data_IF_296499684424
#
_entry.id   IF_296499684424
#
_cell.length_a   1.000
_cell.length_b   1.000
_cell.length_c   1.000
_cell.angle_alpha   90.00
_cell.angle_beta   90.00
_cell.angle_gamma   90.00
#
_symmetry.space_group_name_H-M   'P 1'
#
loop_
_entity.id
_entity.type
_entity.pdbx_description
1 polymer ?
#
# COMPACT_ATOMS: atom_id res chain seq x y z
N UNK A 1 9.41 -7.23 -7.67
CA UNK A 1 9.75 -5.28 -7.84
C UNK A 1 8.87 -4.82 -7.40
N UNK A 2 8.52 -3.94 -6.22
CA UNK A 2 7.55 -3.13 -6.05
C UNK A 2 6.86 -2.30 -7.61
N UNK A 3 5.71 -2.29 -7.46
CA UNK A 3 4.95 -1.57 -8.48
C UNK A 3 3.47 -0.62 -7.99
N UNK A 4 3.31 0.59 -8.44
CA UNK A 4 2.49 1.42 -7.92
C UNK A 4 1.41 1.19 -8.68
N UNK A 5 0.37 1.06 -7.79
CA UNK A 5 -1.13 0.82 -8.34
C UNK A 5 -2.09 1.52 -8.33
N UNK A 6 -1.70 2.66 -7.17
CA UNK A 6 -3.20 3.78 -6.71
C UNK A 6 -2.41 4.83 -6.07
N UNK A 7 -2.98 6.19 -6.41
CA UNK A 7 -2.72 7.06 -5.57
C UNK A 7 -3.64 7.20 -4.55
N UNK A 8 -3.59 7.30 -3.05
CA UNK A 8 -4.67 6.87 -2.15
C UNK A 8 -5.03 8.30 -2.04
N UNK A 9 -3.80 9.81 -1.83
CA UNK A 9 -4.26 11.10 -1.54
C UNK A 9 -2.83 11.90 -1.75
N UNK A 10 -2.98 13.31 -2.09
CA UNK A 10 -1.49 13.85 -1.91
C UNK A 10 -1.56 14.90 -0.46
N UNK A 11 -0.91 15.36 -0.01
CA UNK A 11 -0.52 16.46 0.93
C UNK A 11 0.66 16.90 0.96
N UNK A 12 0.48 18.22 0.32
CA UNK A 12 1.98 18.52 0.23
C UNK A 12 3.16 18.39 -0.56
N UNK A 13 4.06 17.57 0.09
CA UNK A 13 5.22 16.97 -0.99
C UNK A 13 5.00 15.78 -0.09
N UNK A 14 4.15 15.06 -0.24
CA UNK A 14 4.03 13.60 0.66
C UNK A 14 2.72 13.35 -0.32
N UNK A 15 2.94 11.68 -0.48
CA UNK A 15 1.94 10.90 -1.61
C UNK A 15 2.02 9.59 -0.51
N UNK A 16 0.42 9.47 -0.23
CA UNK A 16 0.33 7.78 -0.27
C UNK A 16 -0.22 7.26 -1.78
N UNK A 17 0.22 6.19 -1.41
CA UNK A 17 0.23 4.77 -2.54
C UNK A 17 0.17 3.78 -2.25
N UNK A 18 -0.55 2.59 -3.11
CA UNK A 18 -0.73 1.25 -2.58
C UNK A 18 0.05 0.73 -3.68
N UNK A 19 0.70 -0.40 -3.20
CA UNK A 19 1.58 -0.90 -3.62
C UNK A 19 1.19 -2.24 -4.71
N UNK A 20 1.65 -3.21 -5.24
CA UNK A 20 0.70 -4.48 -5.48
C UNK A 20 0.99 -5.41 -4.55
N UNK A 21 2.01 -5.52 -3.48
CA UNK A 21 1.36 -6.22 -2.63
C UNK A 21 0.24 -5.95 -1.31
N UNK A 22 -0.84 -4.93 -1.84
CA UNK A 22 -1.63 -4.54 -0.99
C UNK A 22 -1.26 -3.31 -0.05
N UNK A 23 -0.25 -3.17 0.25
CA UNK A 23 0.20 -1.88 1.25
C UNK A 23 0.22 -0.34 0.91
N UNK A 24 -0.97 -0.02 1.87
CA UNK A 24 -0.58 1.36 1.68
C UNK A 24 0.73 2.43 2.58
N UNK A 25 1.18 2.51 1.43
CA UNK A 25 2.23 3.64 2.19
C UNK A 25 2.63 5.14 1.95
N UNK A 26 3.01 5.58 2.42
CA UNK A 26 3.56 7.43 2.55
C UNK A 26 4.69 7.70 2.15
N UNK A 27 4.98 8.11 1.10
CA UNK A 27 6.37 9.01 1.03
C UNK A 27 6.51 10.40 0.87
N UNK A 28 7.61 10.63 1.24
CA UNK A 28 8.14 12.14 1.52
C UNK A 28 8.53 12.75 0.54
N UNK A 29 8.25 13.40 -0.59
CA UNK A 29 9.15 13.90 -1.65
C UNK A 29 10.02 14.54 -1.66
N UNK A 30 10.05 15.77 0.50
CA UNK A 30 11.27 16.45 0.46
C UNK A 30 12.34 15.25 0.59
N UNK A 31 12.26 14.84 1.33
CA UNK A 31 13.99 13.72 1.76
C UNK A 31 13.80 13.18 0.31
N UNK A 32 12.83 12.62 0.08
CA UNK A 32 13.44 11.63 -1.65
C UNK A 32 14.35 13.16 -2.39
N UNK A 33 13.46 14.21 -2.71
CA UNK A 33 14.35 15.21 -3.69
C UNK A 33 15.72 15.17 -2.69
N UNK A 34 16.06 15.44 -1.97
CA UNK A 34 16.95 16.03 -0.93
C UNK A 34 18.30 14.60 -0.62
N UNK A 35 17.55 13.41 -1.13
CA UNK A 35 19.04 12.07 -0.88
C UNK A 35 19.03 12.04 -2.45
N UNK A 36 18.74 12.04 -3.33
CA UNK A 36 18.61 12.54 -4.60
C UNK A 36 19.57 13.32 -5.01
N UNK A 37 20.24 14.46 -3.77
CA UNK A 37 20.82 15.90 -4.02
C UNK A 37 20.25 16.72 -5.69
N UNK A 38 18.85 16.85 -5.59
CA UNK A 38 18.57 18.27 -6.57
C UNK A 38 18.52 19.02 -6.24
N UNK A 39 19.49 19.98 -7.20
CA UNK A 39 19.64 21.23 -7.07
C UNK A 39 18.68 21.96 -8.25
N UNK A 40 18.79 23.41 -8.23
CA UNK A 40 18.27 24.33 -8.88
C UNK A 40 18.30 24.17 -11.04
N UNK A 41 19.75 23.43 -11.29
CA UNK A 41 19.90 23.46 -11.70
C UNK A 41 18.84 21.93 -12.88
N UNK A 42 18.44 21.12 -12.35
CA UNK A 42 17.74 20.25 -12.68
C UNK A 42 16.63 20.33 -12.77
N UNK A 43 15.90 19.44 -13.93
CA UNK A 43 14.51 19.75 -14.47
C UNK A 43 13.89 19.07 -13.28
N UNK A 44 14.27 18.40 -12.57
CA UNK A 44 12.71 17.74 -11.47
C UNK A 44 13.20 18.50 -10.06
N UNK A 45 13.70 20.10 -9.80
CA UNK A 45 13.78 20.86 -8.79
C UNK A 45 12.31 21.53 -8.71
N UNK A 46 11.37 21.79 -10.30
CA UNK A 46 10.32 22.70 -9.86
C UNK A 46 9.38 21.68 -9.30
N UNK A 47 9.64 20.00 -8.75
CA UNK A 47 8.88 19.29 -7.60
C UNK A 47 8.93 19.46 -6.32
N UNK A 48 10.07 20.72 -6.03
CA UNK A 48 9.57 21.32 -4.74
C UNK A 48 8.71 22.19 -4.76
N UNK A 49 8.05 22.72 -5.64
CA UNK A 49 6.78 23.43 -5.88
C UNK A 49 5.41 22.55 -5.89
N UNK A 50 4.60 22.70 -4.93
CA UNK A 50 3.34 21.80 -4.68
C UNK A 50 2.21 21.72 -5.57
N UNK A 51 2.06 22.99 -6.77
CA UNK A 51 1.22 23.05 -7.27
C UNK A 51 1.83 22.08 -8.24
N UNK A 52 2.95 22.17 -8.87
CA UNK A 52 3.81 21.57 -10.08
C UNK A 52 3.92 19.82 -9.36
N UNK A 53 3.69 19.42 -8.04
CA UNK A 53 4.48 17.70 -7.40
C UNK A 53 3.04 17.91 -8.16
N UNK A 54 1.87 18.66 -7.39
CA UNK A 54 0.35 17.92 -7.46
C UNK A 54 -0.36 17.22 -8.68
N UNK A 55 0.69 17.66 -10.25
CA UNK A 55 0.11 16.86 -11.22
C UNK A 55 0.86 15.74 -11.29
N UNK A 56 1.04 14.87 -10.27
CA UNK A 56 1.36 13.47 -10.20
C UNK A 56 0.55 12.54 -11.22
N UNK A 57 1.20 11.65 -11.91
CA UNK A 57 0.32 10.86 -12.18
C UNK A 57 1.18 9.03 -12.02
N UNK A 58 0.32 8.38 -12.06
CA UNK A 58 0.85 7.08 -12.23
C UNK A 58 0.93 6.53 -14.14
N UNK A 59 2.14 6.39 -14.31
CA UNK A 59 2.37 5.82 -15.65
C UNK A 59 3.46 4.87 -15.03
N UNK A 60 3.69 3.56 -16.30
CA UNK A 60 4.11 2.72 -16.29
C UNK A 60 4.73 2.18 -14.95
N UNK A 61 3.42 1.99 -13.75
CA UNK A 61 2.98 1.72 -12.35
C UNK A 61 3.93 2.15 -11.73
N UNK A 62 4.76 3.23 -11.98
CA UNK A 62 5.69 4.48 -10.77
C UNK A 62 4.83 5.45 -11.03
N UNK A 63 5.70 6.69 -10.26
CA UNK A 63 5.04 8.16 -10.20
C UNK A 63 5.68 8.81 -11.45
N UNK A 64 4.98 9.57 -12.15
CA UNK A 64 5.52 10.45 -12.99
C UNK A 64 5.04 11.75 -12.98
N UNK A 65 6.03 12.88 -13.54
CA UNK A 65 5.45 14.02 -13.75
C UNK A 65 5.55 14.42 -14.89
N UNK A 66 4.30 14.83 -15.60
CA UNK A 66 4.14 14.88 -17.00
C UNK A 66 4.69 17.03 -17.49
N UNK A 67 4.44 17.41 -16.63
CA UNK A 67 4.37 18.85 -16.42
C UNK A 67 6.42 19.13 -16.06
N UNK A 68 7.19 17.98 -15.72
CA UNK A 68 8.81 18.25 -15.68
C UNK A 68 9.28 17.72 -17.40
N UNK A 69 10.07 18.91 -17.49
CA UNK A 69 10.52 18.49 -18.93
C UNK A 69 11.82 17.41 -19.05
N UNK A 70 12.14 16.29 -19.59
CA UNK A 70 13.06 15.33 -19.61
C UNK A 70 13.36 15.44 -21.25
N UNK A 71 14.58 15.28 -21.39
CA UNK A 71 15.36 15.23 -22.69
C UNK A 71 16.28 14.32 -22.82
N UNK A 72 15.38 13.31 -23.87
CA UNK A 72 16.40 11.84 -24.08
C UNK A 72 17.12 11.63 -25.22
N UNK A 73 18.38 12.17 -25.51
CA UNK A 73 19.08 12.09 -26.53
C UNK A 73 18.42 10.38 -27.46
N UNK A 74 18.02 10.76 -28.60
CA UNK A 74 18.00 9.58 -29.57
C UNK A 74 19.08 9.09 -30.40
N UNK A 75 18.93 8.08 -31.04
CA UNK A 75 20.26 7.69 -32.09
C UNK A 75 19.74 8.05 -33.62
N UNK A 76 19.02 8.68 -33.29
CA UNK A 76 18.06 9.67 -34.71
C UNK A 76 18.71 11.29 -34.21
N UNK A 77 19.19 11.87 -33.09
CA UNK A 77 19.66 13.35 -33.00
C UNK A 77 18.11 14.14 -32.79
N UNK A 78 17.29 13.68 -32.92
CA UNK A 78 15.63 14.35 -32.17
C UNK A 78 15.59 13.95 -30.66
N UNK A 79 15.80 15.25 -29.84
CA UNK A 79 15.29 15.13 -28.83
C UNK A 79 13.90 14.76 -28.29
N UNK A 80 13.52 13.66 -27.54
CA UNK A 80 12.02 12.96 -27.23
C UNK A 80 11.63 13.44 -26.14
N UNK A 81 11.08 14.41 -25.61
CA UNK A 81 10.01 14.79 -24.49
C UNK A 81 9.37 13.61 -23.72
N UNK A 82 9.95 13.40 -22.85
CA UNK A 82 9.23 12.54 -21.85
C UNK A 82 9.13 12.80 -19.90
N UNK A 83 8.43 12.02 -19.71
CA UNK A 83 7.31 12.82 -18.39
C UNK A 83 8.72 12.24 -17.52
N UNK A 84 9.16 13.05 -16.77
CA UNK A 84 9.90 12.76 -15.05
C UNK A 84 9.23 11.41 -14.51
N UNK A 85 10.09 10.26 -14.29
CA UNK A 85 9.42 9.36 -13.17
C UNK A 85 10.44 9.09 -12.15
N UNK A 86 9.93 8.53 -11.21
CA UNK A 86 10.91 8.01 -9.96
C UNK A 86 10.25 6.51 -9.75
N UNK A 87 11.70 5.81 -10.13
CA UNK A 87 11.01 3.93 -9.91
C UNK A 87 10.26 3.82 -8.70
N UNK A 88 9.70 2.98 -8.60
CA UNK A 88 8.76 2.17 -7.96
C UNK A 88 9.57 1.63 -6.51
N UNK A 89 11.10 1.12 -7.13
CA UNK A 89 11.93 0.62 -6.39
C UNK A 89 12.16 1.32 -5.37
N UNK A 90 12.72 2.60 -5.79
CA UNK A 90 13.55 4.35 -4.78
C UNK A 90 11.98 4.51 -4.36
N UNK A 91 10.93 4.46 -4.45
CA UNK A 91 9.83 5.22 -4.07
C UNK A 91 9.64 3.92 -2.99
N UNK A 92 9.21 2.77 -2.74
CA UNK A 92 9.10 1.94 -1.93
C UNK A 92 10.21 2.02 -0.67
N UNK A 93 11.58 2.10 -0.98
CA UNK A 93 12.75 2.20 -0.30
C UNK A 93 12.58 3.28 0.85
N UNK A 94 12.16 4.77 0.32
CA UNK A 94 11.82 5.96 0.82
C UNK A 94 10.63 5.71 1.37
N UNK A 95 9.51 5.05 1.26
CA UNK A 95 8.39 4.80 1.72
C UNK A 95 8.41 4.68 3.26
N UNK A 96 7.32 4.89 4.27
CA UNK A 96 6.59 4.11 5.26
C UNK A 96 5.25 3.36 5.11
N UNK A 97 5.30 2.38 5.89
CA UNK A 97 3.85 1.63 6.34
C UNK A 97 2.95 2.75 6.70
N UNK A 98 1.98 3.00 6.22
CA UNK A 98 0.77 3.97 5.86
C UNK A 98 0.17 3.21 7.28
N UNK A 99 0.23 3.51 8.48
CA UNK A 99 -0.83 3.14 9.46
C UNK A 99 -1.99 3.99 9.66
N UNK A 100 -3.30 3.40 8.82
CA UNK A 100 -4.49 3.76 8.88
C UNK A 100 -4.57 3.15 10.20
N UNK A 101 -5.71 3.47 10.90
CA UNK A 101 -6.54 2.99 12.11
C UNK A 101 -7.38 1.58 11.38
N UNK A 102 -7.46 2.29 10.17
CA UNK A 102 -8.29 1.38 9.57
C UNK A 102 -8.35 -0.06 9.06
N UNK A 103 -6.85 -0.25 8.94
CA UNK A 103 -6.59 -1.50 8.34
C UNK A 103 -5.88 -2.18 9.89
N UNK A 104 -6.97 -2.67 10.65
CA UNK A 104 -6.73 -3.82 11.48
C UNK A 104 -7.21 -4.76 10.84
N UNK A 105 -6.38 -5.91 10.80
CA UNK A 105 -6.21 -6.89 9.64
C UNK A 105 -7.67 -8.34 10.09
N UNK A 106 -8.08 -8.55 8.92
CA UNK A 106 -8.76 -9.63 9.33
C UNK A 106 -8.18 -10.19 10.51
N UNK A 107 -7.18 -10.69 10.69
CA UNK A 107 -6.69 -11.47 11.66
C UNK A 107 -6.78 -11.26 12.88
N UNK A 108 -6.35 -9.78 13.27
CA UNK A 108 -6.52 -8.84 14.55
C UNK A 108 -7.90 -8.52 14.86
N UNK A 109 -9.06 -8.80 13.90
CA UNK A 109 -10.21 -8.75 14.49
C UNK A 109 -10.88 -10.01 14.81
N UNK A 110 -10.28 -10.65 13.78
CA UNK A 110 -10.92 -12.43 14.35
C UNK A 110 -10.53 -12.55 15.92
N UNK A 111 -9.19 -12.14 16.40
CA UNK A 111 -8.41 -12.24 17.42
C UNK A 111 -9.23 -11.61 18.59
N UNK A 112 -9.67 -10.34 18.01
CA UNK A 112 -10.45 -9.48 19.13
C UNK A 112 -11.76 -9.99 19.38
N UNK A 113 -12.75 -10.81 18.57
CA UNK A 113 -13.83 -11.33 18.25
C UNK A 113 -14.21 -12.14 19.38
N UNK A 114 -12.81 -13.32 18.52
CA UNK A 114 -12.59 -14.85 19.85
C UNK A 114 -12.42 -14.05 21.66
N UNK A 115 -11.50 -13.04 21.26
CA UNK A 115 -11.26 -13.07 23.13
C UNK A 115 -12.74 -12.17 23.76
N UNK A 116 -13.65 -11.51 22.73
CA UNK A 116 -14.86 -11.19 23.12
C UNK A 116 -15.83 -12.03 23.26
N UNK A 117 -15.27 -13.34 22.83
CA UNK A 117 -16.66 -14.41 22.90
C UNK A 117 -15.96 -15.41 24.07
N UNK A 118 -14.50 -15.15 24.97
CA UNK A 118 -14.60 -15.88 25.45
C UNK A 118 -13.80 -17.07 25.21
N UNK A 119 -13.14 -17.35 24.08
CA UNK A 119 -12.71 -18.50 23.26
C UNK A 119 -11.39 -18.50 23.61
N UNK A 120 -10.81 -19.62 23.58
CA UNK A 120 -9.09 -19.56 23.25
C UNK A 120 -9.13 -20.13 21.87
N UNK A 121 -8.12 -20.44 21.52
CA UNK A 121 -7.57 -20.30 20.16
C UNK A 121 -7.87 -21.90 19.69
N UNK A 122 -8.05 -22.87 20.65
CA UNK A 122 -8.46 -24.22 20.23
C UNK A 122 -9.60 -24.66 20.49
N UNK A 123 -10.03 -23.79 21.40
CA UNK A 123 -11.96 -24.23 21.51
C UNK A 123 -12.51 -23.34 20.35
N UNK A 124 -12.33 -22.27 19.63
CA UNK A 124 -12.55 -21.72 18.61
C UNK A 124 -12.20 -22.66 17.18
N UNK A 125 -10.71 -23.13 17.49
CA UNK A 125 -10.41 -24.46 16.05
C UNK A 125 -11.60 -25.48 16.26
N UNK A 126 -11.91 -26.17 17.28
CA UNK A 126 -13.06 -26.76 17.49
C UNK A 126 -14.28 -26.95 17.21
N UNK A 127 -14.77 -25.77 17.70
CA UNK A 127 -16.44 -25.10 17.10
C UNK A 127 -16.11 -24.76 15.50
N UNK A 128 -15.32 -24.10 14.59
CA UNK A 128 -15.06 -23.86 13.61
C UNK A 128 -14.10 -25.37 12.84
N UNK A 129 -14.01 -26.18 13.16
CA UNK A 129 -13.55 -27.70 12.68
C UNK A 129 -12.71 -27.64 11.72
N UNK A 130 -11.14 -26.41 12.32
CA UNK A 130 -9.99 -26.65 12.05
C UNK A 130 -9.03 -26.78 12.71
N UNK A 131 -7.45 -26.04 12.87
CA UNK A 131 -6.61 -26.64 14.34
C UNK A 131 -6.56 -25.01 14.50
N UNK A 132 -5.77 -25.55 15.84
CA UNK A 132 -5.28 -24.31 16.51
C UNK A 132 -4.22 -23.50 15.64
N UNK A 133 -2.81 -24.48 15.25
CA UNK A 133 -2.13 -23.77 14.37
C UNK A 133 -2.50 -22.74 12.90
N UNK A 134 -4.02 -23.14 12.84
CA UNK A 134 -4.12 -22.67 11.61
C UNK A 134 -4.96 -21.49 12.38
N UNK A 135 -5.75 -21.12 12.85
CA UNK A 135 -6.30 -19.96 14.12
C UNK A 135 -4.97 -19.14 13.90
N UNK A 136 -4.15 -19.71 15.04
CA UNK A 136 -3.13 -19.20 15.17
C UNK A 136 -2.52 -18.32 13.96
N UNK A 137 -2.39 -18.74 12.74
CA UNK A 137 -1.22 -18.00 11.70
C UNK A 137 -2.14 -16.93 11.06
N UNK A 138 -3.82 -17.20 11.17
CA UNK A 138 -4.91 -16.09 10.86
C UNK A 138 -4.94 -15.13 11.52
N UNK A 139 -4.79 -15.18 13.01
CA UNK A 139 -4.26 -14.08 14.31
C UNK A 139 -3.38 -12.85 13.98
N UNK A 140 -2.16 -14.09 13.67
CA UNK A 140 -0.85 -13.13 13.28
C UNK A 140 -0.77 -12.82 11.62
N UNK A 141 -1.39 -12.50 11.25
CA UNK A 141 -1.52 -12.52 9.51
C UNK A 141 -0.44 -13.25 8.69
N UNK A 142 -0.24 -14.63 9.07
CA UNK A 142 0.60 -15.51 8.48
C UNK A 142 -0.15 -16.59 7.56
N UNK A 143 -1.28 -16.02 7.29
CA UNK A 143 -1.91 -17.57 6.60
C UNK A 143 -3.07 -16.69 5.53
N UNK A 144 -2.79 -16.74 4.43
CA UNK A 144 -3.90 -16.38 3.07
C UNK A 144 -5.66 -17.14 3.58
N UNK A 145 -6.43 -16.50 3.90
CA UNK A 145 -7.66 -16.61 4.46
C UNK A 145 -8.61 -16.67 3.01
N UNK A 146 -9.41 -17.97 3.08
CA UNK A 146 -10.84 -17.78 1.40
C UNK A 146 -12.00 -17.52 2.49
N UNK A 147 -12.43 -16.42 1.79
CA UNK A 147 -14.01 -16.08 2.31
C UNK A 147 -14.66 -17.16 2.82
N UNK A 148 -14.85 -18.35 2.51
CA UNK A 148 -15.64 -19.66 2.87
C UNK A 148 -15.50 -19.88 4.39
N UNK A 149 -13.86 -19.98 4.29
CA UNK A 149 -13.77 -20.51 5.67
C UNK A 149 -13.13 -18.97 7.28
N UNK A 150 -13.24 -18.32 6.29
CA UNK A 150 -13.69 -17.14 7.38
C UNK A 150 -15.24 -17.17 7.47
N UNK A 151 -16.00 -17.59 6.97
CA UNK A 151 -17.62 -17.36 6.71
C UNK A 151 -17.52 -18.73 7.91
N UNK A 152 -17.04 -19.51 8.30
CA UNK A 152 -17.17 -20.33 9.07
C UNK A 152 -17.13 -20.06 9.87
N UNK A 153 -15.27 -19.76 10.21
CA UNK A 153 -14.68 -19.89 11.52
C UNK A 153 -15.99 -18.53 12.33
N UNK A 154 -16.42 -17.39 11.53
CA UNK A 154 -17.57 -16.40 12.33
C UNK A 154 -18.70 -16.89 12.37
N UNK A 155 -19.44 -17.64 11.40
CA UNK A 155 -20.42 -17.91 11.83
C UNK A 155 -20.84 -19.45 12.50
N UNK A 156 -20.32 -20.26 12.63
CA UNK A 156 -20.00 -21.70 13.24
C UNK A 156 -19.19 -21.42 14.68
N UNK A 157 -17.83 -20.47 14.69
CA UNK A 157 -17.16 -20.73 15.26
C UNK A 157 -17.23 -19.99 16.54
N UNK A 158 -17.57 -18.66 16.06
CA UNK A 158 -17.90 -17.77 17.25
C UNK A 158 -19.65 -16.97 17.27
N UNK A 159 -20.51 -18.34 16.29
CA UNK A 159 -21.77 -17.45 16.41
C UNK A 159 -22.00 -16.15 16.48
N UNK A 160 -21.64 -15.86 15.42
CA UNK A 160 -21.77 -14.08 14.45
C UNK A 160 -22.26 -14.48 12.71
N UNK A 161 -22.43 -13.23 12.70
CA UNK A 161 -22.77 -12.67 11.18
C UNK A 161 -21.87 -12.36 10.33
N UNK A 162 -21.31 -12.60 9.28
CA UNK A 162 -19.74 -12.42 8.11
C UNK A 162 -20.81 -10.92 7.43
N UNK A 163 -20.63 -9.80 7.32
CA UNK A 163 -20.92 -8.77 6.48
C UNK A 163 -20.09 -8.46 5.55
N UNK A 164 -19.83 -7.87 4.51
CA UNK A 164 -19.05 -8.03 3.55
C UNK A 164 -19.45 -6.30 2.96
N UNK A 165 -19.35 -5.37 2.86
CA UNK A 165 -19.85 -4.32 2.13
C UNK A 165 -18.46 -3.23 1.30
N UNK A 166 -18.64 -3.81 0.23
CA UNK A 166 -18.04 -2.94 -0.93
C UNK A 166 -18.76 -1.43 -1.47
N UNK A 167 -18.06 -0.20 -1.67
CA UNK A 167 -18.43 0.98 -1.59
C UNK A 167 -17.96 1.65 -2.51
#
# INVERSE_FOLDING_TARGET
MPRILKINHINDLKISVVFNNGESRIIDFFEVLKSAKVNEDSPEYTLFNKEEFSQVEIQNCTLSWPNVEQYIPTINRSDKRVSYEIGADVLYEYSKPEVSDMTTSIGKLLKIARKKSGLTQEALAQESGTTRTYISRIENDRSDLEIATLKKIIEIGLDKQLEIKIR
#
